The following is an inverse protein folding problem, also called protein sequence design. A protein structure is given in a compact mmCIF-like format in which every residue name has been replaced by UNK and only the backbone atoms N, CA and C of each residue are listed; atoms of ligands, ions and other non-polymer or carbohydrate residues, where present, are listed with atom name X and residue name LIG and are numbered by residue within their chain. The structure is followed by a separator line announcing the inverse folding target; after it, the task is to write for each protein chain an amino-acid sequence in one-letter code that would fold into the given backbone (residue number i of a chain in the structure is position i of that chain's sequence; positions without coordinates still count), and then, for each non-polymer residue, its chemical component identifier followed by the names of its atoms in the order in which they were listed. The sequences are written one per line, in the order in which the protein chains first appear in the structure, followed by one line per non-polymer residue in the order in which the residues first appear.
data_IF_281692501809
#
_entry.id   IF_281692501809
#
_cell.length_a   1.000
_cell.length_b   1.000
_cell.length_c   1.000
_cell.angle_alpha   90.00
_cell.angle_beta   90.00
_cell.angle_gamma   90.00
#
_symmetry.space_group_name_H-M   'P 1'
#
loop_
_entity.id
_entity.type
_entity.pdbx_description
1 polymer ?
#
# COMPACT_ATOMS: atom_id res chain seq x y z
N UNK A 1 25.12 20.45 -52.51
CA UNK A 1 23.90 21.27 -51.72
C UNK A 1 22.34 20.61 -51.54
N UNK A 2 22.28 20.40 -52.54
CA UNK A 2 20.94 19.18 -52.50
C UNK A 2 20.86 18.43 -51.71
N UNK A 3 21.85 17.08 -51.37
CA UNK A 3 22.05 15.88 -50.77
C UNK A 3 21.90 15.93 -49.22
N UNK A 4 22.67 17.37 -49.01
CA UNK A 4 22.12 18.23 -47.45
C UNK A 4 20.58 18.42 -46.71
N UNK A 5 20.05 19.39 -47.78
CA UNK A 5 18.38 19.13 -47.65
C UNK A 5 17.82 18.02 -47.60
N UNK A 6 17.82 17.56 -48.75
CA UNK A 6 17.22 16.30 -48.51
C UNK A 6 17.45 15.31 -46.74
N UNK A 7 18.56 15.11 -46.16
CA UNK A 7 19.01 14.60 -45.29
C UNK A 7 18.49 15.52 -44.32
N UNK A 8 18.47 16.79 -43.73
CA UNK A 8 17.77 17.64 -42.72
C UNK A 8 16.29 17.71 -42.70
N UNK A 9 15.65 17.39 -43.78
CA UNK A 9 13.96 16.82 -43.85
C UNK A 9 13.92 15.58 -43.44
N UNK A 10 14.55 14.51 -44.09
CA UNK A 10 14.56 13.47 -43.24
C UNK A 10 14.71 13.09 -41.85
N UNK A 11 15.62 13.77 -41.19
CA UNK A 11 15.98 14.05 -40.40
C UNK A 11 14.71 14.43 -39.03
N UNK A 12 14.64 15.99 -39.32
CA UNK A 12 13.09 16.52 -39.09
C UNK A 12 11.84 15.34 -39.22
N UNK A 13 11.41 14.69 -40.28
CA UNK A 13 10.48 13.96 -39.65
C UNK A 13 10.38 12.66 -39.08
N UNK A 14 11.81 12.39 -38.83
CA UNK A 14 12.21 11.11 -37.74
C UNK A 14 11.59 11.66 -36.39
N UNK A 15 12.57 12.93 -35.96
CA UNK A 15 12.43 13.45 -34.43
C UNK A 15 11.08 13.87 -34.28
N UNK A 16 10.09 14.36 -35.55
CA UNK A 16 8.98 14.51 -35.05
C UNK A 16 8.12 13.07 -34.76
N UNK A 17 8.08 12.11 -35.75
CA UNK A 17 7.61 10.75 -35.46
C UNK A 17 8.14 10.45 -33.95
N UNK A 18 9.47 10.51 -33.44
CA UNK A 18 9.94 9.92 -32.12
C UNK A 18 9.29 10.94 -31.35
N UNK A 19 8.91 12.15 -31.05
CA UNK A 19 8.26 12.55 -30.24
C UNK A 19 6.93 12.41 -30.38
N UNK A 20 5.83 12.11 -31.35
CA UNK A 20 4.64 12.41 -31.67
C UNK A 20 4.48 10.63 -30.57
N UNK A 21 5.69 9.80 -30.94
CA UNK A 21 5.37 8.12 -30.05
C UNK A 21 5.51 8.50 -28.69
N UNK A 22 6.48 9.31 -28.48
CA UNK A 22 6.63 9.71 -27.17
C UNK A 22 5.63 10.28 -26.42
N UNK A 23 5.09 11.90 -27.08
CA UNK A 23 4.57 11.70 -26.07
C UNK A 23 2.66 11.10 -25.86
N UNK A 24 2.65 10.52 -27.04
CA UNK A 24 1.16 9.52 -27.44
C UNK A 24 1.36 8.01 -26.00
N UNK A 25 2.87 7.49 -26.19
CA UNK A 25 3.30 6.84 -24.54
C UNK A 25 3.21 7.13 -23.55
N UNK A 26 3.12 8.58 -23.66
CA UNK A 26 3.21 9.30 -22.16
C UNK A 26 1.74 9.50 -21.36
N UNK A 27 0.97 10.00 -22.79
CA UNK A 27 -0.34 10.32 -22.28
C UNK A 27 -1.66 9.29 -22.59
N UNK A 28 -0.77 8.04 -22.64
CA UNK A 28 -1.48 6.28 -22.63
C UNK A 28 -1.41 6.06 -21.28
N UNK A 29 0.40 6.20 -20.61
CA UNK A 29 0.36 5.73 -19.44
C UNK A 29 -0.23 6.62 -18.37
N UNK A 30 -0.33 8.36 -18.58
CA UNK A 30 -1.54 8.78 -17.80
C UNK A 30 -2.53 8.45 -17.79
N UNK A 31 -3.53 8.16 -18.69
CA UNK A 31 -5.15 7.81 -18.92
C UNK A 31 -4.70 6.46 -17.48
N UNK A 32 -4.11 5.50 -17.98
CA UNK A 32 -4.23 4.47 -17.60
C UNK A 32 -4.10 4.38 -16.20
N UNK A 33 -3.18 5.65 -15.34
CA UNK A 33 -3.28 5.66 -14.10
C UNK A 33 -4.18 6.59 -13.23
N UNK A 34 -4.79 7.37 -14.34
CA UNK A 34 -5.57 8.18 -13.68
C UNK A 34 -7.05 7.21 -13.55
N UNK A 35 -7.28 6.75 -14.78
CA UNK A 35 -8.78 5.38 -14.61
C UNK A 35 -8.28 4.68 -12.99
N UNK A 36 -7.41 4.07 -12.99
CA UNK A 36 -6.85 3.46 -11.77
C UNK A 36 -7.45 4.13 -10.59
N UNK A 37 -6.99 5.32 -10.32
CA UNK A 37 -7.37 6.73 -9.21
C UNK A 37 -9.25 6.40 -9.18
N UNK A 38 -9.49 6.77 -10.13
CA UNK A 38 -11.08 7.27 -10.47
C UNK A 38 -11.86 5.99 -9.91
N UNK A 39 -11.22 4.78 -10.18
CA UNK A 39 -11.64 3.18 -9.79
C UNK A 39 -11.41 3.29 -7.95
N UNK A 40 -10.12 3.29 -7.60
CA UNK A 40 -10.05 4.01 -6.22
C UNK A 40 -10.93 5.06 -5.62
N UNK A 41 -10.93 6.70 -5.87
CA UNK A 41 -12.34 7.30 -5.48
C UNK A 41 -13.10 6.33 -5.26
N UNK A 42 -13.84 5.90 -6.16
CA UNK A 42 -15.71 5.18 -6.45
C UNK A 42 -15.22 3.60 -5.38
N UNK A 43 -14.43 3.32 -4.92
CA UNK A 43 -14.59 2.19 -3.56
C UNK A 43 -14.67 3.28 -2.43
N UNK A 44 -14.13 4.35 -2.95
CA UNK A 44 -14.00 4.72 -1.48
C UNK A 44 -14.97 6.01 -1.03
N UNK A 45 -15.88 6.08 -2.29
CA UNK A 45 -16.63 6.72 -2.27
C UNK A 45 -17.92 6.79 -1.12
N UNK A 46 -18.26 7.61 -0.48
CA UNK A 46 -19.99 7.20 0.56
C UNK A 46 -20.75 6.35 0.42
N UNK A 47 -20.99 6.49 -0.73
CA UNK A 47 -22.54 5.47 -1.00
C UNK A 47 -22.10 4.44 -1.17
N UNK A 48 -20.53 4.20 -1.58
CA UNK A 48 -19.91 3.04 -1.78
C UNK A 48 -20.04 2.43 -0.53
N UNK A 49 -19.29 2.73 0.51
CA UNK A 49 -19.08 2.66 1.88
C UNK A 49 -20.72 2.08 2.33
N UNK A 50 -21.57 3.27 1.93
CA UNK A 50 -22.59 3.49 2.73
C UNK A 50 -23.57 1.64 2.05
N UNK A 51 -23.74 1.23 1.13
CA UNK A 51 -23.79 0.01 0.35
C UNK A 51 -23.07 -1.32 1.07
N UNK A 52 -21.98 -0.55 0.93
CA UNK A 52 -20.43 -2.10 1.81
C UNK A 52 -20.87 -2.50 3.11
N UNK A 53 -21.65 -0.99 4.06
CA UNK A 53 -21.86 -1.47 5.49
C UNK A 53 -23.39 -1.71 5.51
N UNK A 54 -24.10 -1.88 4.84
CA UNK A 54 -25.56 -2.16 4.84
C UNK A 54 -25.75 -3.90 4.90
N UNK A 55 -24.72 -3.68 3.28
CA UNK A 55 -24.45 -5.54 3.07
C UNK A 55 -24.19 -6.57 4.24
N UNK A 56 -22.84 -5.52 4.91
CA UNK A 56 -22.04 -5.87 6.24
C UNK A 56 -23.10 -6.64 7.27
N UNK A 57 -23.69 -5.19 7.73
CA UNK A 57 -24.28 -5.53 8.89
C UNK A 57 -25.87 -6.93 7.96
N UNK A 58 -26.15 -7.33 7.27
CA UNK A 58 -27.22 -7.82 6.82
C UNK A 58 -26.77 -9.26 6.45
N UNK A 59 -25.30 -9.52 6.27
CA UNK A 59 -25.06 -10.59 6.09
C UNK A 59 -24.78 -11.37 7.43
N UNK A 60 -24.12 -10.31 8.17
CA UNK A 60 -23.66 -11.04 9.77
C UNK A 60 -25.14 -11.02 10.51
N UNK A 61 -26.25 -10.70 9.77
CA UNK A 61 -27.57 -11.09 10.93
C UNK A 61 -27.87 -12.53 10.08
N UNK A 62 -27.76 -12.47 8.76
CA UNK A 62 -28.16 -13.46 7.64
C UNK A 62 -26.98 -14.66 7.34
N UNK A 63 -26.56 -15.85 8.67
CA UNK A 63 -25.40 -16.43 8.18
C UNK A 63 -25.52 -18.01 7.22
N UNK A 64 -26.79 -17.99 6.76
CA UNK A 64 -26.87 -19.55 6.59
C UNK A 64 -26.87 -19.50 4.72
N UNK A 65 -26.18 -20.67 4.15
CA UNK A 65 -25.96 -20.58 2.97
C UNK A 65 -27.22 -21.03 2.03
N UNK A 66 -28.52 -21.04 2.64
CA UNK A 66 -29.82 -21.43 2.00
C UNK A 66 -30.40 -20.19 1.56
N UNK A 67 -30.25 -18.92 1.76
CA UNK A 67 -30.25 -17.51 2.09
C UNK A 67 -30.35 -17.39 0.33
N UNK A 68 -29.43 -17.27 0.37
CA UNK A 68 -29.14 -16.14 -1.36
C UNK A 68 -30.48 -16.98 -2.58
N UNK A 69 -30.80 -18.60 -2.47
CA UNK A 69 -31.46 -18.91 -3.54
C UNK A 69 -32.92 -18.33 -2.78
N UNK A 70 -33.34 -18.28 -2.06
CA UNK A 70 -34.56 -18.09 -0.96
C UNK A 70 -34.88 -15.97 -1.44
N UNK A 71 -33.64 -15.53 -1.19
CA UNK A 71 -33.80 -14.31 -1.11
C UNK A 71 -33.75 -13.81 -2.75
N UNK A 72 -33.47 -14.41 -3.50
CA UNK A 72 -33.63 -14.35 -5.06
C UNK A 72 -34.70 -14.82 -5.49
N UNK A 73 -35.69 -15.37 -5.09
CA UNK A 73 -36.95 -15.95 -5.05
C UNK A 73 -37.91 -15.25 -4.78
N UNK A 74 -37.57 -14.40 -3.46
CA UNK A 74 -38.53 -13.91 -2.72
C UNK A 74 -39.44 -12.83 -2.98
N UNK A 75 -40.64 -12.69 -2.59
CA UNK A 75 -41.47 -11.54 -3.01
C UNK A 75 -41.38 -10.36 -1.83
N UNK A 76 -40.84 -10.38 -0.63
CA UNK A 76 -40.74 -9.49 0.24
C UNK A 76 -39.81 -8.32 -0.37
N UNK A 77 -40.73 -7.06 0.04
CA UNK A 77 -40.30 -5.87 -0.12
C UNK A 77 -38.63 -5.77 -0.05
N UNK A 78 -38.49 -5.92 1.18
CA UNK A 78 -36.86 -5.75 2.31
C UNK A 78 -35.83 -7.12 1.77
N UNK A 79 -36.33 -7.95 0.99
CA UNK A 79 -35.16 -9.13 0.62
C UNK A 79 -35.28 -8.94 -0.99
N UNK A 80 -35.70 -8.16 -1.61
CA UNK A 80 -36.17 -7.86 -3.06
C UNK A 80 -34.92 -6.20 -3.00
N UNK A 81 -35.26 -5.55 -2.25
CA UNK A 81 -34.10 -4.36 -2.02
C UNK A 81 -32.78 -4.75 -1.58
N UNK A 82 -32.47 -5.76 -0.99
CA UNK A 82 -31.12 -6.47 -0.32
C UNK A 82 -30.54 -6.79 -1.68
N UNK A 83 -31.14 -7.94 -2.58
CA UNK A 83 -30.65 -8.36 -4.00
C UNK A 83 -30.32 -7.56 -4.80
N UNK A 84 -31.14 -6.27 -4.82
CA UNK A 84 -30.80 -5.01 -5.73
C UNK A 84 -29.28 -4.77 -5.28
N UNK A 85 -29.16 -4.93 -4.12
CA UNK A 85 -28.30 -3.61 -2.91
C UNK A 85 -26.79 -4.60 -3.17
N UNK A 86 -27.00 -5.95 -2.97
CA UNK A 86 -26.15 -7.07 -3.90
C UNK A 86 -25.28 -6.86 -5.25
N UNK A 87 -26.23 -6.74 -5.95
CA UNK A 87 -26.00 -6.70 -7.46
C UNK A 87 -25.72 -5.29 -7.62
N UNK A 88 -26.11 -4.40 -7.12
CA UNK A 88 -25.07 -3.58 -7.59
C UNK A 88 -24.02 -3.19 -7.08
N UNK A 89 -23.82 -3.78 -6.11
CA UNK A 89 -22.53 -3.40 -5.37
C UNK A 89 -21.65 -4.32 -6.01
N UNK A 90 -21.61 -5.66 -6.58
CA UNK A 90 -21.09 -6.35 -7.48
C UNK A 90 -20.60 -6.06 -8.79
N UNK A 91 -21.79 -4.88 -9.15
CA UNK A 91 -21.67 -4.19 -10.50
C UNK A 91 -20.14 -3.55 -11.22
N UNK A 92 -19.55 -3.25 -9.62
CA UNK A 92 -18.64 -2.05 -9.74
C UNK A 92 -17.52 -2.86 -10.18
N UNK A 93 -17.73 -4.37 -9.17
CA UNK A 93 -16.42 -5.42 -9.76
C UNK A 93 -16.05 -6.12 -11.04
N UNK A 94 -17.47 -5.73 -11.76
CA UNK A 94 -17.69 -6.16 -13.41
C UNK A 94 -17.21 -5.37 -13.94
N UNK A 95 -17.03 -3.93 -14.02
CA UNK A 95 -16.64 -2.59 -14.33
C UNK A 95 -15.15 -2.66 -14.17
N UNK A 96 -14.44 -2.86 -12.95
CA UNK A 96 -13.34 -3.05 -12.50
C UNK A 96 -12.63 -3.89 -13.41
N UNK A 97 -13.52 -5.32 -13.51
CA UNK A 97 -12.79 -6.52 -14.33
C UNK A 97 -12.62 -6.46 -15.40
N UNK A 98 -13.50 -5.69 -16.30
CA UNK A 98 -13.36 -5.31 -17.74
C UNK A 98 -12.32 -4.10 -18.17
N UNK A 99 -12.04 -2.96 -17.16
CA UNK A 99 -11.41 -2.17 -16.81
C UNK A 99 -9.85 -2.67 -17.03
N UNK A 100 -9.90 -3.51 -16.11
CA UNK A 100 -8.69 -4.42 -16.01
C UNK A 100 -8.23 -5.32 -17.10
N UNK A 101 -9.00 -6.79 -17.72
CA UNK A 101 -9.29 -7.13 -18.92
C UNK A 101 -8.93 -6.15 -19.98
N UNK A 102 -9.01 -5.02 -20.63
CA UNK A 102 -8.58 -3.76 -21.52
C UNK A 102 -7.70 -3.77 -21.19
N UNK A 103 -6.59 -3.42 -19.93
CA UNK A 103 -5.56 -2.74 -19.85
C UNK A 103 -5.76 -1.31 -19.56
N UNK A 104 -6.81 -1.03 -19.30
CA UNK A 104 -7.24 0.67 -18.62
C UNK A 104 -7.11 0.74 -17.34
N UNK A 105 -6.40 0.09 -16.62
CA UNK A 105 -6.14 0.56 -15.44
C UNK A 105 -4.76 -0.10 -15.10
N UNK A 106 -3.86 0.70 -14.07
CA UNK A 106 -2.21 0.30 -14.27
C UNK A 106 -2.42 -1.01 -13.39
N UNK A 107 -1.27 -1.67 -13.32
CA UNK A 107 -1.47 -3.32 -13.12
C UNK A 107 -1.11 -3.15 -11.91
N UNK A 108 0.06 -2.65 -11.66
CA UNK A 108 0.69 -2.39 -10.42
C UNK A 108 -0.16 -1.27 -9.12
N UNK A 109 -0.48 -0.30 -9.77
CA UNK A 109 -1.76 0.19 -9.26
C UNK A 109 -2.92 -0.52 -8.58
N UNK A 110 -3.42 -1.49 -9.88
CA UNK A 110 -4.61 -2.38 -9.36
C UNK A 110 -3.76 -3.31 -7.91
N UNK A 111 -2.92 -4.52 -8.39
CA UNK A 111 -2.63 -5.44 -7.41
C UNK A 111 -2.52 -4.48 -6.13
N UNK A 112 -1.55 -3.70 -5.93
CA UNK A 112 -1.76 -2.61 -4.87
C UNK A 112 -2.83 -2.18 -4.06
N UNK A 113 -4.04 -2.18 -4.77
CA UNK A 113 -4.93 -1.27 -3.55
C UNK A 113 -6.65 -2.35 -3.96
N UNK A 114 -6.43 -3.06 -4.57
CA UNK A 114 -7.57 -4.13 -4.97
C UNK A 114 -7.58 -5.12 -4.81
N UNK A 115 -6.26 -6.12 -4.59
CA UNK A 115 -6.01 -7.47 -4.69
C UNK A 115 -7.00 -8.55 -3.34
N UNK A 116 -7.06 -7.98 -2.29
CA UNK A 116 -7.37 -7.66 -0.81
C UNK A 116 -8.98 -7.92 -1.39
N UNK A 117 -9.54 -6.37 -1.94
CA UNK A 117 -11.06 -6.68 -2.20
C UNK A 117 -11.62 -7.24 -2.76
N UNK A 118 -10.99 -7.29 -3.81
CA UNK A 118 -11.21 -8.45 -4.73
C UNK A 118 -11.67 -9.65 -4.53
N UNK A 119 -10.32 -10.21 -3.53
CA UNK A 119 -10.36 -11.58 -3.48
C UNK A 119 -11.40 -11.88 -2.13
N UNK A 120 -11.42 -10.88 -1.10
CA UNK A 120 -12.64 -10.76 0.37
C UNK A 120 -13.59 -11.11 -0.53
N UNK A 121 -14.48 -9.97 -1.06
CA UNK A 121 -15.34 -10.20 -1.82
C UNK A 121 -16.29 -10.94 -2.76
N UNK A 122 -15.20 -11.77 -3.26
CA UNK A 122 -15.82 -13.01 -4.35
C UNK A 122 -15.49 -14.39 -3.23
N UNK A 123 -15.14 -14.01 -2.08
CA UNK A 123 -15.13 -15.46 -1.19
C UNK A 123 -16.33 -15.36 -0.46
N UNK A 124 -16.59 -13.70 -0.06
CA UNK A 124 -18.01 -13.57 0.56
C UNK A 124 -19.11 -13.88 -0.64
N UNK A 125 -19.21 -13.32 -1.61
CA UNK A 125 -20.90 -13.38 -2.78
C UNK A 125 -20.58 -14.22 -4.04
N UNK A 126 -19.59 -15.35 -3.82
CA UNK A 126 -19.45 -16.62 -5.04
C UNK A 126 -20.64 -17.33 -4.99
N UNK A 127 -21.48 -17.61 -3.65
CA UNK A 127 -22.43 -18.13 -3.70
C UNK A 127 -23.67 -17.75 -4.15
N UNK A 128 -23.67 -16.38 -3.33
CA UNK A 128 -24.88 -15.17 -4.50
C UNK A 128 -25.15 -15.59 -5.93
N UNK A 129 -23.53 -15.45 -6.72
CA UNK A 129 -23.27 -15.34 -8.10
C UNK A 129 -23.80 -16.33 -8.72
N UNK A 130 -23.48 -17.54 -8.14
CA UNK A 130 -23.97 -19.24 -8.72
C UNK A 130 -25.07 -19.10 -8.66
N UNK A 131 -25.65 -18.82 -7.00
CA UNK A 131 -27.30 -18.70 -6.84
C UNK A 131 -28.13 -17.62 -8.14
N UNK A 132 -27.51 -16.76 -8.55
CA UNK A 132 -28.07 -15.63 -9.37
C UNK A 132 -28.10 -15.94 -10.75
N UNK A 133 -27.08 -16.93 -11.06
CA UNK A 133 -27.19 -17.07 -12.27
C UNK A 133 -27.61 -19.03 -12.74
N UNK A 134 -28.52 -19.51 -11.63
CA UNK A 134 -28.86 -20.74 -11.47
C UNK A 134 -30.45 -20.01 -11.58
N UNK A 135 -30.53 -18.77 -10.98
CA UNK A 135 -32.38 -18.32 -10.95
C UNK A 135 -32.50 -17.58 -12.51
N UNK A 136 -31.46 -16.85 -12.88
CA UNK A 136 -31.53 -16.36 -14.08
C UNK A 136 -31.37 -16.82 -15.64
N UNK A 137 -30.95 -18.32 -15.48
CA UNK A 137 -30.26 -19.05 -16.28
C UNK A 137 -29.37 -18.44 -17.36
N UNK A 138 -28.18 -17.20 -16.71
CA UNK A 138 -27.41 -16.61 -17.59
C UNK A 138 -26.06 -16.89 -17.04
N UNK A 139 -25.25 -17.76 -17.41
CA UNK A 139 -24.10 -18.16 -16.51
C UNK A 139 -22.78 -17.22 -17.07
N UNK A 140 -23.44 -15.61 -18.05
CA UNK A 140 -22.13 -14.64 -18.31
C UNK A 140 -22.32 -13.85 -17.16
N UNK A 141 -23.67 -13.86 -16.06
CA UNK A 141 -23.11 -12.92 -15.35
C UNK A 141 -22.18 -12.68 -14.22
N UNK A 142 -21.73 -12.06 -14.13
CA UNK A 142 -20.28 -11.49 -13.47
C UNK A 142 -19.03 -12.70 -13.69
N UNK A 143 -19.55 -13.25 -14.81
CA UNK A 143 -18.07 -13.82 -15.52
C UNK A 143 -16.66 -13.40 -15.06
N UNK A 144 -16.58 -12.16 -16.27
CA UNK A 144 -15.85 -11.36 -15.81
C UNK A 144 -14.93 -10.92 -13.98
N UNK A 145 -16.02 -10.87 -13.48
CA UNK A 145 -15.78 -10.88 -12.19
C UNK A 145 -15.42 -12.08 -11.45
N UNK A 146 -15.09 -13.24 -11.88
CA UNK A 146 -14.43 -14.57 -11.31
C UNK A 146 -13.35 -14.64 -12.17
N UNK A 147 -13.14 -13.98 -13.40
CA UNK A 147 -11.76 -14.44 -14.36
C UNK A 147 -10.81 -13.10 -13.45
N UNK A 148 -11.34 -12.03 -13.43
CA UNK A 148 -10.06 -10.81 -12.35
C UNK A 148 -9.75 -11.99 -10.68
N UNK A 149 -10.76 -12.16 -9.76
CA UNK A 149 -10.58 -12.93 -9.16
C UNK A 149 -9.52 -14.19 -9.00
N UNK A 150 -9.68 -14.99 -10.11
CA UNK A 150 -8.85 -15.88 -10.85
C UNK A 150 -7.23 -15.51 -11.35
N UNK A 151 -7.28 -14.76 -11.89
CA UNK A 151 -6.07 -13.32 -12.18
C UNK A 151 -5.46 -12.91 -10.84
N UNK A 152 -6.00 -12.54 -10.15
CA UNK A 152 -5.65 -12.50 -8.69
C UNK A 152 -5.44 -13.17 -7.92
N UNK A 153 -5.86 -14.31 -7.90
CA UNK A 153 -5.42 -15.68 -6.74
C UNK A 153 -4.39 -15.94 -7.78
N UNK A 154 -3.80 -16.22 -8.90
CA UNK A 154 -2.57 -16.37 -9.74
C UNK A 154 -1.41 -15.75 -9.80
N UNK A 155 -1.87 -13.99 -9.35
CA UNK A 155 -0.79 -13.40 -9.32
C UNK A 155 -0.19 -13.59 -7.90
N UNK A 156 -1.09 -13.30 -7.16
CA UNK A 156 -0.98 -13.56 -5.53
C UNK A 156 -0.33 -15.07 -4.87
N UNK A 157 -0.37 -15.99 -6.25
CA UNK A 157 0.27 -17.65 -6.04
C UNK A 157 1.89 -17.13 -6.70
N UNK A 158 1.53 -16.55 -7.49
CA UNK A 158 3.29 -16.35 -8.22
C UNK A 158 3.86 -15.30 -7.39
N UNK A 159 3.16 -14.56 -6.88
CA UNK A 159 3.71 -13.62 -5.46
C UNK A 159 4.11 -14.36 -4.11
N UNK A 160 3.36 -15.47 -4.18
CA UNK A 160 3.57 -16.26 -2.83
C UNK A 160 5.22 -17.02 -2.80
N UNK A 161 5.65 -17.16 -4.02
CA UNK A 161 7.12 -17.38 -4.42
C UNK A 161 8.22 -16.34 -4.02
N UNK A 162 7.71 -15.22 -3.55
CA UNK A 162 8.84 -14.13 -3.60
C UNK A 162 8.70 -13.85 -1.89
N UNK A 163 9.80 -13.75 -1.29
CA UNK A 163 9.97 -13.61 0.16
C UNK A 163 9.98 -11.91 0.37
N UNK A 164 9.18 -11.22 1.16
CA UNK A 164 9.12 -9.74 1.30
C UNK A 164 9.65 -9.48 2.37
N UNK A 165 11.00 -8.49 2.46
CA UNK A 165 11.51 -8.13 3.43
C UNK A 165 11.21 -6.74 4.04
N UNK A 166 10.91 -6.54 5.12
CA UNK A 166 11.05 -4.75 5.66
C UNK A 166 12.47 -4.81 5.88
N UNK A 167 12.78 -3.39 5.45
CA UNK A 167 13.93 -2.56 6.21
C UNK A 167 13.57 -1.74 7.08
N UNK A 168 13.88 -1.99 8.49
CA UNK A 168 13.41 -1.32 9.42
C UNK A 168 14.94 0.08 9.84
N UNK A 169 14.74 0.99 9.81
CA UNK A 169 15.60 1.71 10.65
C UNK A 169 15.64 2.86 11.70
N UNK A 170 14.86 2.49 12.40
CA UNK A 170 14.33 3.16 13.64
C UNK A 170 13.42 2.02 14.65
N UNK A 171 12.62 2.47 15.26
CA UNK A 171 12.00 1.68 16.18
C UNK A 171 11.58 -0.06 15.53
N UNK A 172 11.75 -0.08 14.61
CA UNK A 172 11.49 -1.43 14.17
C UNK A 172 12.99 -2.15 13.71
N UNK A 173 13.89 -1.77 14.29
CA UNK A 173 15.07 -2.16 14.98
C UNK A 173 14.92 -3.17 16.12
N UNK A 174 14.22 -2.86 16.43
CA UNK A 174 13.73 -3.52 18.49
C UNK A 174 12.66 -4.60 18.20
N UNK A 175 12.73 -5.61 18.63
CA UNK A 175 12.43 -7.22 18.44
C UNK A 175 10.97 -6.63 19.07
N UNK A 176 10.97 -6.04 20.05
CA UNK A 176 9.72 -6.03 20.94
C UNK A 176 8.42 -5.38 20.28
N UNK A 177 8.90 -4.47 19.23
CA UNK A 177 8.12 -3.35 18.62
C UNK A 177 7.56 -3.81 17.10
N UNK A 178 8.69 -5.10 16.54
CA UNK A 178 8.34 -5.76 15.52
C UNK A 178 6.74 -6.50 16.11
N UNK A 179 7.22 -7.06 17.39
CA UNK A 179 6.00 -8.15 18.15
C UNK A 179 5.08 -7.69 18.13
N UNK A 180 4.59 -6.46 19.17
CA UNK A 180 3.52 -5.58 19.11
C UNK A 180 2.62 -5.47 17.84
N UNK A 181 3.01 -5.12 16.78
CA UNK A 181 2.57 -4.90 15.70
C UNK A 181 2.29 -6.15 14.89
N UNK A 182 3.02 -6.92 14.87
CA UNK A 182 2.77 -8.42 14.17
C UNK A 182 2.32 -9.42 14.56
N UNK A 183 2.09 -9.46 15.75
CA UNK A 183 1.74 -10.25 17.04
C UNK A 183 1.51 -11.69 16.53
N UNK A 184 3.03 -12.19 15.94
CA UNK A 184 3.29 -13.18 15.76
C UNK A 184 3.55 -14.31 16.64
N UNK A 185 3.10 -15.77 16.49
CA UNK A 185 2.95 -16.48 17.81
C UNK A 185 4.06 -17.33 18.43
N UNK A 186 5.11 -17.22 17.68
CA UNK A 186 6.64 -17.81 18.00
C UNK A 186 7.66 -16.82 17.79
N UNK A 187 8.25 -16.38 18.74
CA UNK A 187 8.90 -15.28 19.06
C UNK A 187 10.35 -15.37 18.62
N UNK A 188 11.02 -15.64 17.11
CA UNK A 188 12.22 -14.60 16.63
C UNK A 188 12.20 -14.22 15.49
N UNK A 189 11.88 -12.57 15.16
CA UNK A 189 12.49 -12.11 14.52
C UNK A 189 14.11 -12.50 14.27
N UNK A 190 14.12 -13.54 12.84
CA UNK A 190 15.85 -12.92 11.97
C UNK A 190 15.55 -11.53 11.91
N UNK A 191 16.38 -10.83 12.36
CA UNK A 191 16.90 -9.60 11.94
C UNK A 191 18.63 -9.97 10.91
N UNK A 192 18.76 -9.36 9.90
CA UNK A 192 19.77 -9.51 9.00
C UNK A 192 19.78 -8.04 8.95
N UNK A 193 21.61 -7.41 9.35
CA UNK A 193 21.84 -6.43 9.21
C UNK A 193 22.17 -5.98 7.42
N UNK A 194 21.47 -4.44 7.69
CA UNK A 194 21.40 -3.97 6.17
C UNK A 194 21.94 -2.85 5.87
N UNK A 195 22.07 -2.13 4.57
CA UNK A 195 22.45 -0.80 4.47
C UNK A 195 21.77 0.10 3.51
N UNK A 196 20.79 0.44 3.56
CA UNK A 196 20.43 0.94 2.00
C UNK A 196 21.14 2.38 1.64
N UNK A 197 21.38 2.23 0.44
CA UNK A 197 22.33 3.28 0.05
C UNK A 197 21.35 4.54 -0.79
N UNK A 198 22.26 5.62 -1.06
CA UNK A 198 21.56 6.86 -1.21
C UNK A 198 19.89 7.49 -0.25
N UNK A 199 20.51 6.69 0.80
CA UNK A 199 18.97 7.53 2.09
C UNK A 199 20.42 7.70 3.16
N UNK A 200 19.88 8.92 3.46
CA UNK A 200 20.36 9.58 5.13
C UNK A 200 18.68 9.40 6.11
N UNK A 201 19.46 8.84 7.71
CA UNK A 201 18.65 9.11 8.44
C UNK A 201 18.31 10.93 8.90
N UNK A 202 17.11 11.10 9.07
CA UNK A 202 16.67 12.16 9.45
C UNK A 202 15.53 12.04 10.80
N UNK A 203 15.68 13.45 11.57
CA UNK A 203 14.73 13.69 12.24
C UNK A 203 13.71 14.86 11.97
N UNK A 204 13.01 14.49 10.47
CA UNK A 204 12.21 15.39 10.47
C UNK A 204 10.81 15.03 10.10
N UNK A 205 9.92 13.86 10.67
CA UNK A 205 8.84 13.43 10.72
C UNK A 205 7.85 13.84 11.99
N UNK A 206 7.06 14.28 11.64
CA UNK A 206 6.62 15.47 12.35
C UNK A 206 4.58 14.56 12.90
N UNK A 207 4.42 13.95 13.99
CA UNK A 207 3.16 13.51 14.14
C UNK A 207 2.19 14.51 15.35
N UNK A 208 0.89 14.94 15.02
CA UNK A 208 0.14 15.08 16.19
C UNK A 208 0.17 14.35 17.09
N UNK A 209 0.23 14.60 18.57
CA UNK A 209 0.16 13.74 19.56
C UNK A 209 -0.89 15.09 20.89
N UNK A 210 -1.36 14.17 21.66
CA UNK A 210 -1.48 15.03 22.98
C UNK A 210 -0.69 13.97 23.88
N UNK A 211 -0.29 15.28 24.73
CA UNK A 211 0.60 15.19 26.23
C UNK A 211 -0.56 15.58 27.14
N UNK A 212 -0.30 14.44 28.22
CA UNK A 212 -1.07 14.49 29.27
C UNK A 212 -0.46 15.56 30.16
N UNK A 213 0.93 15.42 29.94
CA UNK A 213 1.77 16.49 30.79
C UNK A 213 1.80 17.92 30.63
N UNK A 214 1.05 18.48 29.41
CA UNK A 214 1.19 19.89 29.22
C UNK A 214 -0.35 19.68 28.43
N UNK A 215 -0.98 19.60 28.69
CA UNK A 215 -2.73 19.02 28.09
C UNK A 215 -3.00 20.07 27.18
N UNK A 216 -1.78 19.91 26.29
CA UNK A 216 -2.13 20.25 25.32
C UNK A 216 -1.89 19.34 23.80
N UNK A 217 -2.07 19.28 22.63
CA UNK A 217 -2.11 19.02 21.41
C UNK A 217 0.03 19.84 21.33
N UNK A 218 0.72 18.47 21.09
CA UNK A 218 1.78 18.62 20.75
C UNK A 218 2.44 18.60 19.38
N UNK A 219 3.60 18.79 18.95
CA UNK A 219 4.57 17.66 17.17
C UNK A 219 4.91 16.36 17.98
N UNK A 220 5.24 15.28 17.69
CA UNK A 220 6.25 14.63 17.99
C UNK A 220 7.23 14.16 16.86
N UNK A 221 8.39 14.11 17.13
CA UNK A 221 9.16 13.95 16.22
C UNK A 221 9.57 12.85 16.24
N UNK A 222 9.59 12.10 15.23
CA UNK A 222 10.28 10.68 14.44
C UNK A 222 11.39 10.83 13.65
N UNK A 223 12.09 9.60 13.51
CA UNK A 223 12.82 9.26 12.68
C UNK A 223 12.48 8.94 11.52
N UNK A 224 13.08 9.43 10.19
CA UNK A 224 12.82 9.08 8.77
C UNK A 224 14.19 8.87 8.05
N UNK A 225 13.55 8.65 7.14
CA UNK A 225 15.11 8.42 6.38
C UNK A 225 14.61 9.29 4.70
N UNK A 226 15.59 10.06 4.32
CA UNK A 226 15.56 11.15 3.33
C UNK A 226 16.16 10.95 2.03
N UNK A 227 16.03 11.07 0.52
CA UNK A 227 16.93 10.73 -0.26
C UNK A 227 17.80 11.57 -0.30
N UNK A 228 19.13 11.30 -0.31
CA UNK A 228 20.49 12.00 -0.69
C UNK A 228 21.56 11.11 -1.11
N UNK A 229 22.09 11.86 -2.31
CA UNK A 229 22.54 10.99 -3.32
C UNK A 229 24.33 11.02 -2.35
N UNK A 230 25.07 9.83 -2.46
CA UNK A 230 26.11 9.39 -1.79
C UNK A 230 26.39 8.98 -0.42
N UNK A 231 24.61 9.27 0.45
CA UNK A 231 24.39 8.66 1.85
C UNK A 231 23.90 7.44 2.15
N UNK A 232 24.55 6.57 2.85
CA UNK A 232 23.79 5.47 2.96
C UNK A 232 23.17 5.72 4.64
N UNK A 233 22.41 4.44 4.67
CA UNK A 233 21.79 4.40 6.44
C UNK A 233 21.75 3.09 6.59
N UNK A 234 22.37 2.78 7.43
CA UNK A 234 22.44 1.12 8.06
C UNK A 234 20.90 0.80 8.92
N UNK A 235 20.80 -0.18 8.77
CA UNK A 235 19.47 -0.72 9.74
C UNK A 235 19.60 -2.27 8.99
N UNK A 236 18.43 -2.43 9.52
CA UNK A 236 17.95 -4.47 9.39
C UNK A 236 16.72 -4.72 8.32
N UNK A 237 17.00 -6.19 7.64
CA UNK A 237 16.04 -6.81 7.01
C UNK A 237 15.04 -7.47 8.10
N UNK A 238 13.77 -7.73 7.87
CA UNK A 238 13.45 -9.24 8.15
C UNK A 238 11.88 -9.43 7.06
N UNK A 239 12.07 -10.73 7.05
CA UNK A 239 10.66 -11.35 6.41
C UNK A 239 9.61 -11.38 6.97
N UNK A 240 8.31 -10.67 6.15
CA UNK A 240 6.83 -10.63 6.43
C UNK A 240 6.29 -11.25 5.86
N UNK A 241 4.99 -11.72 5.62
CA UNK A 241 4.07 -12.20 5.09
C UNK A 241 3.13 -10.99 4.21
N UNK A 242 2.59 -10.84 3.57
CA UNK A 242 1.50 -9.95 2.78
C UNK A 242 0.56 -9.19 4.28
N UNK A 243 0.39 -10.39 4.61
CA UNK A 243 -0.71 -9.93 6.01
C UNK A 243 -0.22 -9.02 7.08
N UNK A 244 1.25 -9.24 7.12
CA UNK A 244 2.39 -8.63 8.22
C UNK A 244 2.36 -7.35 7.44
N UNK A 245 2.71 -7.02 6.60
CA UNK A 245 2.99 -5.93 5.69
C UNK A 245 1.54 -5.11 5.77
N UNK A 246 0.58 -5.29 5.14
CA UNK A 246 -0.52 -4.60 5.53
C UNK A 246 -0.89 -4.40 7.40
N UNK A 247 -0.36 -5.13 8.40
CA UNK A 247 0.14 -4.34 9.94
C UNK A 247 0.79 -3.15 9.44
N UNK A 248 2.03 -3.42 8.81
CA UNK A 248 3.20 -2.50 8.76
C UNK A 248 2.76 -1.19 8.29
N UNK A 249 2.00 -1.31 7.11
CA UNK A 249 1.08 -0.08 6.65
C UNK A 249 -0.04 0.40 7.54
N UNK A 250 -0.28 -0.17 8.21
CA UNK A 250 -1.53 0.45 9.06
C UNK A 250 -0.73 1.20 10.13
N UNK A 251 0.30 0.50 11.05
CA UNK A 251 1.19 1.44 11.71
C UNK A 251 2.22 3.21 11.06
N UNK A 252 2.40 2.46 10.13
CA UNK A 252 3.15 3.79 9.20
C UNK A 252 2.25 4.47 8.46
N UNK A 253 1.37 5.14 8.73
CA UNK A 253 0.10 5.57 8.53
C UNK A 253 0.64 6.77 7.56
N UNK A 254 1.97 7.42 8.39
CA UNK A 254 2.27 8.70 7.66
C UNK A 254 3.59 8.74 7.03
N UNK A 255 3.76 7.46 6.77
CA UNK A 255 5.02 7.08 5.60
C UNK A 255 4.39 6.77 4.60
N UNK A 256 5.20 6.27 2.99
CA UNK A 256 5.00 5.51 1.85
C UNK A 256 6.20 4.70 1.96
N UNK A 257 5.34 3.07 1.72
CA UNK A 257 5.87 2.19 1.67
C UNK A 257 6.20 2.14 0.28
N UNK A 258 7.92 2.22 -0.20
CA UNK A 258 8.36 1.78 -0.72
C UNK A 258 9.26 0.78 -0.75
N UNK A 259 8.94 0.44 -2.21
CA UNK A 259 9.93 -0.79 -2.73
C UNK A 259 11.52 -0.05 -3.06
N UNK A 260 12.80 -0.72 -2.30
CA UNK A 260 14.16 -0.27 -2.08
C UNK A 260 14.90 -1.34 -2.12
N UNK A 261 14.94 -2.51 -2.94
CA UNK A 261 15.26 -3.86 -3.44
C UNK A 261 16.83 -3.40 -3.69
N UNK A 262 17.00 -2.30 -4.86
CA UNK A 262 17.84 -2.22 -5.96
C UNK A 262 18.85 -1.06 -4.83
N UNK A 263 18.41 -0.91 -3.37
CA UNK A 263 19.19 0.04 -2.78
C UNK A 263 20.01 -0.93 -1.69
N UNK A 264 19.51 -1.86 -1.36
CA UNK A 264 19.57 -2.73 -0.49
C UNK A 264 21.50 -3.64 -0.17
N UNK A 265 22.04 -3.22 0.65
CA UNK A 265 23.29 -4.08 0.64
C UNK A 265 22.94 -4.79 2.20
N UNK A 266 23.08 -6.17 1.81
CA UNK A 266 22.46 -7.24 3.07
C UNK A 266 23.66 -8.56 3.46
N UNK A 267 24.14 -8.66 4.75
CA UNK A 267 24.62 -10.14 4.71
C UNK A 267 23.45 -11.47 4.28
N UNK A 268 22.54 -11.09 3.96
CA UNK A 268 21.20 -12.15 3.43
C UNK A 268 21.72 -12.31 1.69
N UNK A 269 21.76 -12.95 1.10
CA UNK A 269 21.60 -13.70 0.13
C UNK A 269 20.40 -13.19 -0.59
N UNK A 270 20.02 -12.35 -0.80
CA UNK A 270 18.68 -12.11 -1.35
C UNK A 270 18.55 -12.77 -3.30
N UNK A 271 17.84 -13.51 -2.79
CA UNK A 271 16.95 -14.32 -4.41
C UNK A 271 16.75 -12.94 -5.47
N UNK A 272 16.61 -13.25 -6.79
CA UNK A 272 15.82 -11.95 -7.77
C UNK A 272 14.47 -11.75 -7.30
N UNK A 273 13.91 -12.34 -7.05
CA UNK A 273 12.44 -12.33 -6.76
C UNK A 273 12.14 -11.58 -5.29
N UNK A 274 13.21 -11.35 -4.92
CA UNK A 274 12.77 -10.98 -3.35
C UNK A 274 12.75 -9.82 -3.43
N UNK A 275 11.87 -9.18 -2.55
CA UNK A 275 11.17 -7.52 -2.65
C UNK A 275 11.26 -7.05 -1.11
N UNK A 276 12.23 -5.97 -0.86
CA UNK A 276 13.13 -4.90 0.41
C UNK A 276 12.16 -3.86 0.40
N UNK A 277 10.90 -3.86 0.92
CA UNK A 277 10.33 -2.56 1.03
C UNK A 277 11.03 -1.17 2.47
N UNK A 278 10.40 -0.50 2.24
CA UNK A 278 11.04 0.75 3.86
C UNK A 278 9.75 1.50 3.14
N UNK A 279 9.66 1.96 4.53
CA UNK A 279 8.98 3.31 5.09
C UNK A 279 9.20 4.28 5.05
N UNK A 280 9.48 5.59 4.12
CA UNK A 280 9.51 6.80 3.95
C UNK A 280 8.61 7.54 4.55
N UNK A 281 8.85 9.00 5.21
CA UNK A 281 7.89 9.78 5.98
C UNK A 281 7.44 10.27 4.57
N UNK A 282 5.90 10.88 5.08
CA UNK A 282 5.68 12.05 3.69
C UNK A 282 5.97 12.98 3.72
N UNK A 283 5.27 14.12 2.68
CA UNK A 283 6.62 15.69 3.30
C UNK A 283 5.89 16.40 3.59
N UNK A 284 4.52 16.38 3.35
CA UNK A 284 3.56 17.05 3.93
C UNK A 284 3.38 16.85 5.73
N UNK A 285 4.08 16.22 6.69
CA UNK A 285 4.32 15.46 7.76
C UNK A 285 5.59 16.21 8.28
N UNK A 286 6.67 16.29 7.06
CA UNK A 286 7.76 16.88 7.32
C UNK A 286 7.96 18.52 8.52
N UNK A 287 9.10 18.23 9.38
CA UNK A 287 9.31 19.17 10.20
C UNK A 287 9.18 20.94 9.69
N UNK A 288 8.41 21.57 9.90
CA UNK A 288 8.13 23.08 9.05
C UNK A 288 9.24 23.95 10.08
N UNK A 289 9.55 24.99 9.40
CA UNK A 289 10.53 26.09 9.72
C UNK A 289 10.18 26.87 11.18
N UNK A 290 8.90 26.45 11.52
CA UNK A 290 8.71 27.12 13.08
C UNK A 290 7.28 26.46 13.76
N UNK A 291 7.80 25.25 13.58
CA UNK A 291 6.80 24.19 14.94
C UNK A 291 7.25 23.92 15.72
N UNK A 292 6.77 24.47 17.30
CA UNK A 292 7.48 23.85 18.63
C UNK A 292 6.88 22.32 18.41
N UNK A 293 8.09 21.57 18.45
CA UNK A 293 8.06 20.16 18.15
C UNK A 293 9.26 19.61 19.54
N UNK A 294 8.33 18.33 19.92
CA UNK A 294 9.13 17.71 20.85
C UNK A 294 9.31 16.05 20.18
N UNK A 295 10.50 15.65 20.49
CA UNK A 295 11.36 14.32 21.13
C UNK A 295 10.87 13.74 21.92
N UNK A 296 9.99 12.45 21.79
CA UNK A 296 9.22 11.94 22.90
C UNK A 296 10.48 10.85 23.87
N UNK A 297 10.84 10.75 25.34
CA UNK A 297 11.92 10.48 26.02
C UNK A 297 11.79 9.01 25.93
N UNK A 298 10.43 8.08 25.95
CA UNK A 298 10.10 6.84 25.57
C UNK A 298 10.60 6.36 24.25
N UNK A 299 10.29 7.39 23.03
CA UNK A 299 10.91 6.82 21.85
C UNK A 299 12.39 7.09 21.46
N UNK A 300 13.21 7.85 22.42
CA UNK A 300 14.70 7.63 22.47
C UNK A 300 15.05 6.35 23.09
N UNK A 301 14.52 5.87 24.17
CA UNK A 301 14.97 4.48 25.24
C UNK A 301 14.30 3.52 24.20
N UNK A 302 13.58 3.38 23.12
CA UNK A 302 14.06 2.46 21.67
C UNK A 302 14.81 2.49 20.74
N UNK A 303 14.90 3.74 20.93
CA UNK A 303 15.99 3.52 19.50
C UNK A 303 17.60 3.61 20.21
N UNK A 304 17.91 3.90 21.69
CA UNK A 304 18.85 3.65 22.09
C UNK A 304 19.25 1.69 22.21
N UNK A 305 17.69 1.35 22.46
CA UNK A 305 17.93 -0.38 22.82
C UNK A 305 18.43 -0.48 21.47
N UNK A 306 17.88 -0.17 20.37
CA UNK A 306 18.12 -0.45 19.11
C UNK A 306 19.51 -0.76 18.36
N UNK A 307 20.08 0.91 18.98
CA UNK A 307 21.60 1.03 18.95
C UNK A 307 22.42 0.11 20.09
N UNK A 308 22.07 -0.14 21.55
CA UNK A 308 22.71 -1.18 22.48
C UNK A 308 22.32 -2.91 21.48
N UNK A 309 21.31 -3.06 20.80
CA UNK A 309 21.32 -4.51 20.63
C UNK A 309 21.28 -4.78 18.95
N UNK A 310 22.29 -3.64 18.13
CA UNK A 310 22.61 -4.21 17.18
C UNK A 310 24.03 -3.13 17.18
N UNK A 311 25.02 -3.66 16.65
CA UNK A 311 25.86 -2.52 16.28
C UNK A 311 26.08 -1.85 15.59
N UNK A 312 25.15 -1.21 14.75
CA UNK A 312 24.71 0.06 14.26
C UNK A 312 24.92 1.44 14.86
N UNK A 313 25.20 2.60 14.20
CA UNK A 313 25.62 3.73 14.34
C UNK A 313 24.28 4.54 13.96
N UNK A 314 23.15 4.47 14.79
CA UNK A 314 22.03 5.38 14.49
C UNK A 314 22.15 6.82 14.71
N UNK A 315 23.24 7.55 14.56
CA UNK A 315 23.84 8.77 14.23
C UNK A 315 23.71 9.08 15.88
N UNK A 316 24.51 10.21 16.08
CA UNK A 316 24.12 11.14 17.41
C UNK A 316 22.64 11.79 17.77
N UNK A 317 22.21 11.03 18.97
CA UNK A 317 20.98 11.85 19.62
C UNK A 317 21.31 13.57 19.82
N UNK A 318 20.35 14.09 19.60
CA UNK A 318 19.98 15.55 20.27
C UNK A 318 20.20 15.31 21.49
N UNK A 319 20.92 15.76 21.99
CA UNK A 319 20.85 16.47 23.75
C UNK A 319 20.67 17.23 24.36
N UNK A 320 19.26 17.77 24.47
CA UNK A 320 18.71 19.21 25.79
C UNK A 320 17.81 18.35 26.66
N UNK A 321 18.37 18.26 27.50
CA UNK A 321 17.54 17.16 28.65
C UNK A 321 16.21 17.75 28.89
N UNK A 322 14.92 16.71 29.15
CA UNK A 322 13.72 17.17 29.02
C UNK A 322 12.71 17.24 28.53
N UNK A 323 12.03 16.66 27.46
CA UNK A 323 11.14 16.99 26.14
C UNK A 323 11.86 17.69 25.47
N UNK A 324 12.52 17.93 24.33
CA UNK A 324 13.59 18.24 23.70
C UNK A 324 12.97 19.51 22.63
N UNK A 325 12.68 20.37 23.16
CA UNK A 325 11.93 21.61 22.40
C UNK A 325 13.26 21.73 20.41
N UNK A 326 12.83 21.39 19.35
CA UNK A 326 13.46 22.28 17.93
C UNK A 326 12.91 23.64 17.68
N UNK A 327 13.50 24.31 17.88
CA UNK A 327 13.07 25.43 16.59
C UNK A 327 14.03 25.12 15.57
N UNK A 328 13.91 25.17 14.09
CA UNK A 328 14.62 25.53 13.23
C UNK A 328 14.95 27.21 13.11
N UNK A 329 16.18 27.27 13.41
CA UNK A 329 17.02 28.55 13.32
C UNK A 329 17.26 29.06 11.20
#
# INVERSE_FOLDING_TARGET
MIETSALIEALGIVITLLVAFFVGRQTYAHFIRNRAFTYIERFNHKDFMELRIALEKWLAQNPRVDSFRLLLASKEPEEIEISIKIRTFLNLFQELAVAFEKGMVDKNIFYYNFDFLITSHWDRFEEFIFAYRAYTGDYTIYKRFEWMVKEVKRHRRAFSSRRIFAFGYGSLLVPESIHATLKRPSASYTLHPATIQGYRREWNLTVPLFSDALQKPILGIFLNIIKEKGASTQGVIFEVSEEELGLLRQREINYDCLEVTPYIQSSLALEPRDVVVTFVGQERHYLGQSSDAYVLERYLGIVQKANDSTLLDIGSLPRLDGAYRFSSS
#
